data_IF_178597464934
#
_entry.id   IF_178597464934
#
_cell.length_a   1.000
_cell.length_b   1.000
_cell.length_c   1.000
_cell.angle_alpha   90.00
_cell.angle_beta   90.00
_cell.angle_gamma   90.00
#
_symmetry.space_group_name_H-M   'P 1'
#
loop_
_entity.id
_entity.type
_entity.pdbx_description
1 polymer ?
#
# COMPACT_ATOMS: atom_id res chain seq x y z
N UNK A 1 8.60 -22.54 -27.98
CA UNK A 1 6.70 -22.82 -28.02
C UNK A 1 6.94 -22.78 -26.60
N UNK A 2 5.87 -21.90 -25.98
CA UNK A 2 5.23 -21.91 -24.27
C UNK A 2 3.82 -22.66 -24.70
N UNK A 3 3.53 -23.76 -23.59
CA UNK A 3 2.76 -24.43 -23.76
C UNK A 3 2.32 -23.90 -22.68
N UNK A 4 0.18 -22.77 -22.98
CA UNK A 4 -0.49 -22.34 -22.35
C UNK A 4 -1.29 -22.62 -21.28
N UNK A 5 -0.78 -24.50 -21.11
CA UNK A 5 -1.62 -25.25 -20.57
C UNK A 5 -0.57 -25.66 -18.85
N UNK A 6 0.11 -24.48 -18.51
CA UNK A 6 0.68 -24.64 -17.27
C UNK A 6 -0.26 -24.68 -16.18
N UNK A 7 -0.62 -25.12 -15.11
CA UNK A 7 -1.61 -25.32 -14.33
C UNK A 7 -1.69 -23.59 -13.75
N UNK A 8 -2.86 -23.39 -13.62
CA UNK A 8 -2.97 -22.53 -12.86
C UNK A 8 -2.62 -22.33 -11.10
N UNK A 9 -1.66 -21.33 -11.28
CA UNK A 9 -0.85 -20.78 -10.18
C UNK A 9 -1.72 -20.92 -8.57
N UNK A 10 -1.75 -21.83 -7.77
CA UNK A 10 -2.73 -22.00 -6.49
C UNK A 10 -3.06 -20.58 -5.98
N UNK A 11 -3.97 -19.99 -6.10
CA UNK A 11 -4.72 -19.03 -5.55
C UNK A 11 -5.51 -18.26 -6.36
N UNK A 12 -5.60 -18.64 -8.02
CA UNK A 12 -6.83 -18.04 -8.60
C UNK A 12 -8.03 -18.85 -8.20
N UNK A 13 -8.94 -17.16 -7.90
CA UNK A 13 -10.63 -17.15 -7.37
C UNK A 13 -10.95 -16.17 -8.51
N UNK A 14 -12.31 -16.18 -8.68
CA UNK A 14 -12.82 -15.45 -9.67
C UNK A 14 -12.68 -13.58 -9.77
N UNK A 15 -12.58 -13.39 -8.48
CA UNK A 15 -11.66 -11.78 -8.40
C UNK A 15 -10.18 -11.70 -7.70
N UNK A 16 -9.63 -12.70 -8.69
CA UNK A 16 -8.01 -12.81 -8.48
C UNK A 16 -7.30 -12.85 -9.55
N UNK A 17 -6.11 -11.94 -10.25
CA UNK A 17 -5.56 -11.76 -11.36
C UNK A 17 -4.31 -11.74 -10.97
N UNK A 18 -3.15 -12.53 -11.30
CA UNK A 18 -2.02 -12.32 -11.67
C UNK A 18 -0.89 -11.98 -12.76
N UNK A 19 -0.14 -11.09 -12.37
CA UNK A 19 -0.08 -9.91 -13.26
C UNK A 19 1.79 -10.38 -13.11
N UNK A 20 2.94 -10.24 -14.29
CA UNK A 20 3.93 -10.23 -14.42
C UNK A 20 4.23 -8.50 -13.56
N UNK A 21 5.32 -8.50 -13.00
CA UNK A 21 5.48 -7.04 -12.28
C UNK A 21 5.97 -5.90 -13.65
N UNK A 22 6.86 -6.42 -14.27
CA UNK A 22 7.16 -5.37 -15.56
C UNK A 22 5.81 -5.20 -16.00
N UNK A 23 4.49 -5.94 -16.37
CA UNK A 23 3.40 -5.64 -17.31
C UNK A 23 2.78 -4.33 -16.07
N UNK A 24 3.08 -4.71 -14.79
CA UNK A 24 2.06 -4.08 -14.02
C UNK A 24 2.91 -2.56 -13.69
N UNK A 25 4.23 -2.47 -13.90
CA UNK A 25 5.35 -1.36 -13.63
C UNK A 25 5.01 -0.36 -14.93
N UNK A 26 5.18 -1.18 -15.95
CA UNK A 26 4.39 -0.60 -17.33
C UNK A 26 3.57 -0.14 -17.60
N UNK A 27 2.70 -0.42 -17.00
CA UNK A 27 1.21 -0.06 -16.72
C UNK A 27 0.35 -0.64 -18.37
N UNK A 28 0.79 -1.73 -18.47
CA UNK A 28 0.42 -2.57 -19.99
C UNK A 28 -1.10 -3.48 -19.28
N UNK A 29 -1.59 -2.91 -18.83
CA UNK A 29 -3.15 -3.22 -18.42
C UNK A 29 -4.50 -2.68 -18.95
N UNK A 30 -5.25 -3.62 -19.10
CA UNK A 30 -6.28 -3.41 -20.11
C UNK A 30 -6.95 -2.20 -19.28
N UNK A 31 -7.99 -1.70 -20.41
CA UNK A 31 -8.22 0.19 -20.38
C UNK A 31 -9.74 0.09 -19.44
N UNK A 32 -9.45 -1.38 -18.67
CA UNK A 32 -11.06 -1.72 -17.39
C UNK A 32 -10.91 -1.43 -16.36
N UNK A 33 -11.23 -0.64 -15.63
CA UNK A 33 -11.42 -0.41 -14.09
C UNK A 33 -11.50 -1.43 -13.52
N UNK A 34 -10.26 -1.81 -12.67
CA UNK A 34 -10.10 -2.90 -11.55
C UNK A 34 -10.78 -3.00 -10.63
N UNK A 35 -11.87 -1.77 -10.16
CA UNK A 35 -12.63 -1.42 -9.21
C UNK A 35 -14.27 -2.00 -9.56
N UNK A 36 -14.46 -1.62 -10.63
CA UNK A 36 -15.90 -1.36 -11.44
C UNK A 36 -16.13 -2.17 -12.57
N UNK A 37 -15.41 -2.64 -13.20
CA UNK A 37 -15.50 -3.03 -14.56
C UNK A 37 -15.79 -2.02 -15.71
N UNK A 38 -15.96 -1.12 -15.42
CA UNK A 38 -16.15 0.12 -16.51
C UNK A 38 -15.04 0.60 -16.99
N UNK A 39 -14.88 1.05 -18.10
CA UNK A 39 -13.86 1.71 -19.09
C UNK A 39 -12.90 2.58 -18.00
N UNK A 40 -11.67 2.49 -17.95
CA UNK A 40 -10.94 3.13 -17.14
C UNK A 40 -10.71 4.61 -17.95
N UNK A 41 -10.80 5.83 -16.82
CA UNK A 41 -10.27 7.07 -17.04
C UNK A 41 -9.06 7.66 -16.39
N UNK A 42 -8.39 7.18 -15.54
CA UNK A 42 -7.37 7.47 -14.93
C UNK A 42 -6.45 6.41 -14.61
N UNK A 43 -5.43 6.68 -14.44
CA UNK A 43 -4.73 4.96 -14.08
C UNK A 43 -3.94 5.97 -12.19
N UNK A 44 -3.79 5.34 -11.57
CA UNK A 44 -3.65 5.31 -10.22
C UNK A 44 -2.47 4.97 -9.70
N UNK A 45 -1.34 5.50 -9.34
CA UNK A 45 0.19 4.92 -9.15
C UNK A 45 -0.25 3.98 -7.88
N UNK A 46 0.38 3.07 -7.22
CA UNK A 46 -0.11 1.95 -6.28
C UNK A 46 1.22 1.09 -6.38
N UNK A 47 1.74 0.70 -5.06
CA UNK A 47 2.86 0.36 -4.74
C UNK A 47 2.00 -1.25 -3.72
N UNK A 48 2.59 -2.06 -4.10
CA UNK A 48 2.33 -3.78 -3.07
C UNK A 48 3.88 -3.73 -3.19
N UNK A 49 3.41 -4.38 -1.80
CA UNK A 49 5.00 -4.70 -1.41
C UNK A 49 4.34 -6.27 -0.49
N UNK A 50 5.70 -6.77 -0.07
CA UNK A 50 5.28 -8.42 0.23
C UNK A 50 6.16 -8.57 1.33
N UNK A 51 5.78 -8.86 2.50
CA UNK A 51 7.41 -9.19 3.53
C UNK A 51 6.52 -10.15 4.17
N UNK A 52 7.79 -11.33 4.71
CA UNK A 52 7.33 -12.64 4.94
C UNK A 52 6.51 -12.53 6.19
N UNK A 53 5.85 -13.11 6.55
CA UNK A 53 5.17 -13.07 8.10
C UNK A 53 6.65 -13.54 8.93
N UNK A 54 7.12 -14.04 9.15
CA UNK A 54 8.27 -14.26 10.01
C UNK A 54 9.03 -13.07 10.87
N UNK A 55 9.30 -11.97 9.35
CA UNK A 55 9.61 -10.77 9.83
C UNK A 55 9.22 -10.34 10.67
N UNK A 56 7.81 -10.11 11.16
CA UNK A 56 6.90 -9.71 12.27
C UNK A 56 7.18 -10.30 13.63
N UNK A 57 7.83 -11.44 13.63
CA UNK A 57 8.15 -12.51 14.73
C UNK A 57 9.78 -11.88 15.32
N UNK A 58 10.34 -11.15 14.45
CA UNK A 58 11.89 -10.63 14.89
C UNK A 58 11.70 -9.61 15.94
N UNK A 59 10.22 -8.55 15.90
CA UNK A 59 10.36 -7.42 16.38
C UNK A 59 10.42 -7.97 18.12
N UNK A 60 9.84 -9.30 18.46
CA UNK A 60 10.36 -9.74 19.87
C UNK A 60 11.91 -10.16 20.03
N UNK A 61 12.19 -10.34 19.38
CA UNK A 61 13.82 -10.74 19.44
C UNK A 61 14.86 -9.31 19.51
N UNK A 62 14.80 -8.19 18.42
CA UNK A 62 15.35 -7.50 18.33
C UNK A 62 15.08 -6.32 17.10
N UNK A 63 14.40 -5.21 17.89
CA UNK A 63 14.10 -4.05 16.42
C UNK A 63 15.63 -4.00 15.21
N UNK A 64 16.88 -4.20 15.58
CA UNK A 64 17.75 -4.43 14.92
C UNK A 64 17.81 -5.54 13.83
N UNK A 65 17.65 -6.66 13.72
CA UNK A 65 17.12 -7.56 13.22
C UNK A 65 16.33 -7.51 12.60
N UNK A 66 14.62 -6.91 13.10
CA UNK A 66 13.58 -6.68 12.17
C UNK A 66 14.14 -5.48 11.28
N UNK A 67 15.12 -4.44 11.72
CA UNK A 67 15.45 -3.57 10.16
C UNK A 67 16.30 -4.13 9.06
N UNK A 68 16.71 -4.97 9.65
CA UNK A 68 18.26 -5.48 8.94
C UNK A 68 17.09 -6.66 8.19
N UNK A 69 16.46 -7.54 8.67
CA UNK A 69 15.56 -8.90 8.24
C UNK A 69 14.58 -8.07 6.89
N UNK A 70 13.89 -6.68 7.69
CA UNK A 70 12.50 -5.83 6.37
C UNK A 70 13.68 -5.31 5.34
N UNK A 71 15.13 -4.97 5.35
CA UNK A 71 15.79 -4.42 3.82
C UNK A 71 15.95 -5.18 2.96
N UNK A 72 16.42 -6.57 3.60
CA UNK A 72 17.05 -8.07 2.60
C UNK A 72 15.37 -8.53 1.59
N UNK A 73 14.40 -8.44 2.75
CA UNK A 73 13.14 -9.43 2.81
C UNK A 73 12.32 -8.60 2.26
N UNK A 74 12.27 -7.49 1.47
CA UNK A 74 11.03 -6.37 1.37
C UNK A 74 11.12 -6.22 -0.22
N UNK A 75 10.03 -7.09 -0.52
CA UNK A 75 10.02 -7.09 -1.97
C UNK A 75 8.69 -5.65 -2.27
N UNK A 76 8.84 -4.85 -2.96
CA UNK A 76 8.08 -4.20 -3.67
C UNK A 76 8.03 -3.93 -5.06
N UNK A 77 6.47 -3.48 -6.12
CA UNK A 77 6.52 -3.35 -7.19
C UNK A 77 5.41 -2.05 -7.22
N UNK A 78 6.02 -1.23 -7.61
CA UNK A 78 5.38 0.17 -7.77
C UNK A 78 4.66 0.41 -9.63
N UNK A 79 3.03 -0.12 -9.91
CA UNK A 79 2.45 0.22 -11.22
C UNK A 79 1.64 0.84 -10.82
N UNK A 80 0.81 1.10 -12.41
CA UNK A 80 -0.79 1.98 -12.80
C UNK A 80 -1.50 0.91 -12.58
N UNK A 81 -2.38 1.28 -11.56
CA UNK A 81 -3.81 0.83 -11.35
C UNK A 81 -4.84 1.35 -12.31
N UNK A 82 -5.46 0.66 -13.62
CA UNK A 82 -6.32 1.60 -14.39
C UNK A 82 -7.90 1.85 -13.46
N UNK A 83 -8.02 2.35 -13.07
CA UNK A 83 -9.15 3.14 -12.67
C UNK A 83 -9.91 4.36 -13.04
N UNK A 84 -11.63 4.62 -12.70
CA UNK A 84 -12.54 5.97 -12.87
C UNK A 84 -11.76 7.33 -12.17
N UNK A 85 -12.18 8.45 -12.63
CA UNK A 85 -11.65 9.28 -12.23
C UNK A 85 -11.77 9.41 -10.96
N UNK A 86 -13.45 9.42 -10.39
CA UNK A 86 -13.75 9.98 -8.86
C UNK A 86 -13.03 8.85 -7.76
N UNK A 87 -12.57 7.83 -8.07
CA UNK A 87 -12.30 6.87 -7.04
C UNK A 87 -10.57 7.14 -7.43
N UNK A 88 -10.13 7.38 -8.11
CA UNK A 88 -8.55 8.20 -8.29
C UNK A 88 -8.48 9.26 -7.45
N UNK A 89 -9.21 10.83 -7.65
CA UNK A 89 -9.43 11.42 -6.81
C UNK A 89 -9.64 11.47 -5.05
N UNK A 90 -10.51 10.73 -5.36
CA UNK A 90 -10.82 10.29 -3.75
C UNK A 90 -9.47 9.91 -3.01
N UNK A 91 -8.81 8.46 -3.71
CA UNK A 91 -7.61 8.04 -2.93
C UNK A 91 -6.59 9.01 -3.01
N UNK A 92 -6.46 9.89 -3.80
CA UNK A 92 -5.85 11.00 -3.81
C UNK A 92 -5.52 11.64 -2.71
N UNK A 93 -6.92 12.64 -2.72
CA UNK A 93 -6.85 13.25 -1.38
C UNK A 93 -6.98 12.37 0.10
N UNK A 94 -7.21 11.52 -0.02
CA UNK A 94 -6.96 10.37 1.31
C UNK A 94 -5.62 10.10 1.94
N UNK A 95 -4.41 10.53 0.79
CA UNK A 95 -3.29 10.02 0.41
C UNK A 95 -2.88 11.06 1.10
N UNK A 96 -3.10 12.17 0.76
CA UNK A 96 -2.57 13.75 0.86
C UNK A 96 -2.66 14.22 1.87
N UNK A 97 -3.92 13.81 2.60
CA UNK A 97 -4.71 14.40 4.26
C UNK A 97 -3.91 13.34 4.88
N UNK A 98 -3.49 12.02 4.87
CA UNK A 98 -2.78 10.74 5.64
C UNK A 98 -1.77 11.55 5.86
N UNK A 99 -0.88 11.62 4.51
CA UNK A 99 0.54 12.30 4.50
C UNK A 99 0.59 13.53 5.61
N UNK A 100 -0.37 14.88 5.30
CA UNK A 100 0.15 16.12 6.14
C UNK A 100 -0.51 15.72 7.68
N UNK A 101 -1.40 15.27 8.33
CA UNK A 101 -1.53 14.41 9.33
C UNK A 101 -0.46 13.68 9.89
N UNK A 102 0.56 12.55 9.17
CA UNK A 102 1.38 12.13 9.35
C UNK A 102 2.66 13.19 9.82
N UNK A 103 2.66 13.90 8.53
CA UNK A 103 4.20 14.93 9.25
C UNK A 103 4.10 16.39 10.36
N UNK A 104 2.45 16.38 10.13
CA UNK A 104 2.02 17.19 11.44
C UNK A 104 1.87 16.79 13.08
N UNK A 105 1.99 15.31 12.82
CA UNK A 105 2.01 14.80 13.61
C UNK A 105 3.62 14.53 14.57
N UNK A 106 4.59 14.01 13.32
CA UNK A 106 5.81 13.80 13.64
C UNK A 106 6.32 15.86 14.70
N UNK A 107 6.08 16.77 13.41
CA UNK A 107 6.41 17.83 13.92
C UNK A 107 6.09 18.64 15.40
N UNK A 108 4.55 18.13 16.17
CA UNK A 108 3.60 18.14 17.52
C UNK A 108 4.91 17.31 17.92
N UNK A 109 5.00 16.37 17.93
CA UNK A 109 6.48 14.89 19.05
C UNK A 109 7.54 16.08 18.81
N UNK A 110 8.34 16.92 17.86
CA UNK A 110 9.50 17.19 18.40
C UNK A 110 9.17 18.73 19.03
N UNK A 111 8.28 19.33 18.41
CA UNK A 111 7.57 20.42 19.47
C UNK A 111 7.50 20.01 20.84
N UNK A 112 7.01 19.06 21.25
CA UNK A 112 6.63 18.68 22.10
C UNK A 112 8.23 18.68 23.59
N UNK A 113 8.70 17.56 23.01
CA UNK A 113 10.65 17.45 23.20
C UNK A 113 10.93 19.20 23.75
N UNK A 114 10.73 19.58 22.12
CA UNK A 114 11.41 20.81 22.82
C UNK A 114 10.81 21.92 23.60
N UNK A 115 9.57 22.17 23.63
CA UNK A 115 8.84 22.38 24.53
C UNK A 115 9.39 22.70 26.27
N UNK A 116 9.67 20.88 26.20
CA UNK A 116 9.84 20.50 27.37
C UNK A 116 11.49 20.84 27.89
N UNK A 117 11.73 21.02 26.90
CA UNK A 117 13.52 21.01 27.54
C UNK A 117 14.14 22.94 27.65
N UNK A 118 13.01 23.85 26.82
CA UNK A 118 13.06 25.16 27.10
C UNK A 118 11.77 25.75 28.00
N UNK A 119 10.91 25.23 28.74
CA UNK A 119 9.91 26.08 29.06
C UNK A 119 9.84 25.27 30.88
N UNK A 120 10.62 25.69 31.58
CA UNK A 120 10.24 24.92 32.87
C UNK A 120 8.94 25.59 33.68
N UNK A 121 8.97 24.49 34.44
CA UNK A 121 7.23 24.66 35.25
C UNK A 121 5.89 24.34 34.93
N UNK A 122 5.38 24.62 35.31
CA UNK A 122 3.49 24.03 34.87
C UNK A 122 3.27 23.86 33.41
N UNK A 123 3.93 25.34 33.07
CA UNK A 123 3.49 25.91 31.72
C UNK A 123 4.19 24.85 30.60
N UNK A 124 5.18 24.81 30.64
CA UNK A 124 6.11 23.71 29.89
C UNK A 124 5.30 22.27 30.21
N UNK A 125 4.70 22.00 31.11
CA UNK A 125 4.14 20.25 31.27
C UNK A 125 2.70 20.91 30.46
N UNK A 126 2.19 21.48 30.78
CA UNK A 126 0.73 21.80 30.25
C UNK A 126 1.29 22.09 28.73
N UNK A 127 2.19 22.39 28.00
CA UNK A 127 2.18 22.85 26.23
C UNK A 127 3.09 21.52 26.07
N UNK A 128 3.88 20.92 26.43
CA UNK A 128 4.25 19.26 26.40
C UNK A 128 3.18 18.51 26.02
N UNK A 129 2.61 18.53 27.19
CA UNK A 129 0.80 17.51 26.99
C UNK A 129 -0.19 17.72 25.79
N UNK A 130 -0.34 19.17 25.98
CA UNK A 130 -1.21 19.37 24.28
C UNK A 130 -0.43 19.11 22.96
N UNK A 131 0.72 19.35 23.27
CA UNK A 131 1.26 19.04 21.96
C UNK A 131 1.54 17.51 21.48
N UNK A 132 1.69 16.76 22.78
CA UNK A 132 1.56 14.82 22.10
C UNK A 132 0.36 14.41 22.41
N UNK A 133 -1.00 15.23 22.67
CA UNK A 133 -2.16 14.48 22.65
C UNK A 133 -2.31 14.59 21.29
N UNK A 134 -1.70 16.21 20.62
CA UNK A 134 -2.09 17.26 19.04
C UNK A 134 -1.36 15.39 18.26
N UNK A 135 -0.09 15.33 18.15
CA UNK A 135 0.42 15.00 17.80
C UNK A 135 0.39 13.45 17.75
N UNK A 136 -0.33 12.68 18.87
CA UNK A 136 -0.69 11.06 18.51
C UNK A 136 -1.98 11.36 17.95
N UNK A 137 -2.85 12.36 17.97
CA UNK A 137 -4.31 12.56 17.24
C UNK A 137 -3.75 12.44 16.12
N UNK A 138 -3.12 13.18 15.37
CA UNK A 138 -2.36 13.46 13.98
C UNK A 138 -2.27 11.99 13.26
N UNK A 139 -1.72 11.31 13.98
CA UNK A 139 -0.82 10.08 14.23
C UNK A 139 -2.13 8.85 13.88
N UNK A 140 -2.82 8.95 14.58
CA UNK A 140 -4.38 7.95 14.82
C UNK A 140 -4.94 8.59 13.34
N UNK A 141 -5.01 9.87 12.79
CA UNK A 141 -5.64 10.26 11.45
C UNK A 141 -5.00 9.83 10.17
N UNK A 142 -3.91 10.13 10.74
CA UNK A 142 -2.97 9.33 9.64
C UNK A 142 -3.45 7.43 9.04
N UNK A 143 -3.70 6.97 9.89
CA UNK A 143 -3.25 5.41 10.43
C UNK A 143 -5.42 5.36 9.36
N UNK A 144 -5.80 6.19 10.42
CA UNK A 144 -7.33 5.78 9.85
C UNK A 144 -7.32 6.35 8.17
N UNK A 145 -6.89 7.07 7.76
CA UNK A 145 -6.61 7.56 6.40
C UNK A 145 -6.08 6.85 5.28
N UNK A 146 -4.97 5.59 5.67
CA UNK A 146 -4.59 4.45 5.08
C UNK A 146 -5.33 3.20 5.01
N UNK A 147 -6.13 3.24 6.14
CA UNK A 147 -7.02 2.09 6.23
C UNK A 147 -8.14 2.32 5.11
N UNK A 148 -8.73 3.49 5.52
CA UNK A 148 -9.99 4.11 4.54
C UNK A 148 -9.47 4.05 2.87
N UNK A 149 -7.97 4.16 2.61
CA UNK A 149 -8.05 4.63 1.04
C UNK A 149 -7.38 2.82 0.69
N UNK A 150 -7.31 2.05 1.54
CA UNK A 150 -7.41 0.48 1.46
C UNK A 150 -8.70 0.07 0.96
N UNK A 151 -9.86 0.72 1.98
CA UNK A 151 -11.30 -0.40 1.96
C UNK A 151 -11.62 0.65 0.71
N UNK A 152 -11.58 1.69 -0.43
CA UNK A 152 -12.11 2.57 -0.92
C UNK A 152 -11.29 1.78 -2.51
N UNK A 153 -10.42 1.24 -2.35
CA UNK A 153 -10.18 0.19 -3.75
C UNK A 153 -10.39 -0.93 -3.62
N UNK A 154 -10.70 -1.60 -2.33
CA UNK A 154 -11.05 -3.10 -2.28
C UNK A 154 -9.90 -3.84 -2.77
N UNK A 155 -8.62 -3.70 -3.46
CA UNK A 155 -7.82 -4.36 -3.84
C UNK A 155 -6.87 -4.10 -3.16
N UNK A 156 -6.17 -5.89 -2.73
CA UNK A 156 -5.07 -6.00 -2.04
C UNK A 156 -4.02 -7.03 -2.81
N UNK A 157 -3.15 -6.87 -3.06
CA UNK A 157 -2.14 -7.06 -3.91
C UNK A 157 -0.95 -7.93 -3.02
N UNK A 158 -0.18 -8.60 -3.52
CA UNK A 158 0.64 -9.08 -3.10
C UNK A 158 1.86 -9.74 -4.42
N UNK A 159 3.37 -9.20 -3.69
CA UNK A 159 4.68 -9.51 -4.78
C UNK A 159 4.87 -10.97 -4.45
N UNK A 160 4.96 -11.92 -5.59
CA UNK A 160 5.72 -13.26 -5.10
C UNK A 160 6.51 -13.30 -6.32
N UNK A 161 8.38 -14.05 -5.73
CA UNK A 161 9.39 -14.39 -6.72
C UNK A 161 8.50 -16.39 -7.27
N UNK A 162 8.86 -16.43 -8.42
CA UNK A 162 8.71 -17.65 -9.15
C UNK A 162 10.19 -18.07 -8.64
N UNK A 163 10.48 -19.39 -8.90
CA UNK A 163 11.42 -20.48 -8.50
C UNK A 163 12.54 -19.93 -9.76
N UNK A 164 11.94 -19.38 -10.67
CA UNK A 164 13.22 -18.47 -11.90
C UNK A 164 13.51 -16.82 -11.16
N UNK A 165 12.98 -16.53 -10.60
CA UNK A 165 13.52 -14.96 -9.80
C UNK A 165 12.24 -14.31 -10.67
N UNK A 166 11.29 -14.45 -11.32
CA UNK A 166 10.65 -13.76 -12.33
C UNK A 166 9.46 -13.15 -11.14
N UNK A 167 9.16 -11.88 -11.02
CA UNK A 167 7.96 -11.33 -10.17
C UNK A 167 7.14 -10.97 -10.68
N UNK A 168 5.91 -11.47 -9.56
CA UNK A 168 4.62 -11.44 -9.90
C UNK A 168 4.07 -10.67 -9.01
N UNK A 169 2.58 -10.19 -9.31
CA UNK A 169 2.08 -9.18 -9.07
C UNK A 169 0.32 -10.12 -8.69
N UNK A 170 0.16 -10.41 -7.60
CA UNK A 170 -1.25 -11.07 -7.49
C UNK A 170 -2.04 -9.92 -6.71
N UNK A 171 -3.20 -10.00 -7.63
CA UNK A 171 -4.27 -8.66 -7.16
C UNK A 171 -5.31 -9.49 -6.54
N UNK A 172 -6.14 -9.27 -5.57
CA UNK A 172 -7.28 -10.33 -4.73
C UNK A 172 -8.45 -8.47 -5.28
N UNK A 173 -8.76 -9.12 -5.20
CA UNK A 173 -10.87 -8.39 -5.19
C UNK A 173 -10.95 -7.56 -6.45
N UNK A 174 -10.26 -7.76 -7.33
CA UNK A 174 -10.29 -7.26 -8.62
C UNK A 174 -11.78 -7.15 -8.92
N UNK A 175 -12.59 -6.69 -9.84
CA UNK A 175 -13.58 -6.82 -11.05
C UNK A 175 -13.53 -7.69 -12.15
N UNK A 176 -14.42 -8.83 -11.65
CA UNK A 176 -14.31 -10.02 -12.54
C UNK A 176 -14.36 -9.70 -14.17
N UNK A 177 -14.98 -8.73 -14.50
CA UNK A 177 -14.33 -8.35 -15.75
C UNK A 177 -13.00 -7.84 -16.56
N UNK A 178 -12.51 -7.03 -15.12
CA UNK A 178 -11.13 -6.43 -15.26
C UNK A 178 -10.25 -8.36 -15.58
N UNK A 179 -10.48 -9.23 -14.62
CA UNK A 179 -10.17 -10.06 -14.53
C UNK A 179 -9.93 -10.89 -16.34
N UNK A 180 -11.41 -10.86 -16.48
CA UNK A 180 -11.33 -11.71 -17.96
C UNK A 180 -10.77 -10.76 -18.88
N UNK A 181 -10.23 -9.80 -18.59
CA UNK A 181 -9.82 -8.86 -19.61
C UNK A 181 -8.23 -9.24 -19.88
N UNK A 182 -7.80 -9.57 -18.22
CA UNK A 182 -6.69 -9.56 -18.79
C UNK A 182 -6.20 -11.21 -19.12
N UNK A 183 -6.96 -11.95 -18.70
CA UNK A 183 -6.93 -13.29 -19.32
C UNK A 183 -6.71 -13.67 -21.03
N UNK A 184 -7.86 -12.66 -21.07
CA UNK A 184 -7.90 -12.29 -23.28
C UNK A 184 -6.80 -11.87 -23.63
N UNK A 185 -6.04 -10.99 -22.77
CA UNK A 185 -4.70 -9.71 -23.23
C UNK A 185 -3.63 -11.13 -23.68
N UNK A 186 -3.67 -11.84 -22.66
CA UNK A 186 -2.57 -13.33 -22.57
C UNK A 186 -2.49 -14.61 -23.63
N UNK A 187 -3.94 -14.42 -24.46
CA UNK A 187 -4.12 -15.54 -25.46
C UNK A 187 -3.30 -15.13 -26.81
#
# INVERSE_FOLDING_TARGET
MYSPHGAMPPGWGPNTVVVPAADFEAGRLPGICAVTGAPATANLKRRYASTPQWVGCLFLISWFALIVAYLFTHQASTGRLPVISPIAERVERLRQNGALAFFAGIVGCILAVVSGAVIPGVAGTIAVTILLVAGVAAFIASVVASVMESQTLGIRGRVTKDGFGTRWVQLRGVHPAFAQAVANTRR
#
